data_IF_007137875714
#
_entry.id   IF_007137875714
#
_cell.length_a   1.000
_cell.length_b   1.000
_cell.length_c   1.000
_cell.angle_alpha   90.00
_cell.angle_beta   90.00
_cell.angle_gamma   90.00
#
_symmetry.space_group_name_H-M   'P 1'
#
loop_
_entity.id
_entity.type
_entity.pdbx_description
1 polymer ?
#
# COMPACT_ATOMS: atom_id res chain seq x y z
N UNK A 1 -74.84 21.03 -11.83
CA UNK A 1 -73.73 21.37 -12.40
C UNK A 1 -72.41 20.97 -11.00
N UNK A 2 -71.66 20.01 -11.67
CA UNK A 2 -71.30 19.00 -10.53
C UNK A 2 -69.05 20.46 -10.19
N UNK A 3 -69.67 20.88 -8.78
CA UNK A 3 -68.16 21.17 -8.30
C UNK A 3 -67.41 20.11 -8.30
N UNK A 4 -66.07 20.49 -8.82
CA UNK A 4 -64.46 19.53 -8.75
C UNK A 4 -64.37 19.80 -7.55
N UNK A 5 -64.43 18.96 -6.29
CA UNK A 5 -63.94 19.07 -4.68
C UNK A 5 -61.91 18.35 -5.68
N UNK A 6 -61.20 19.52 -5.76
CA UNK A 6 -59.87 19.32 -5.67
C UNK A 6 -59.54 18.20 -4.70
N UNK A 7 -59.14 17.08 -4.38
CA UNK A 7 -58.51 16.33 -3.32
C UNK A 7 -57.17 17.42 -2.61
N UNK A 8 -57.05 18.16 -1.74
CA UNK A 8 -56.07 18.48 -1.17
C UNK A 8 -55.87 17.30 -0.41
N UNK A 9 -55.05 17.21 -0.25
CA UNK A 9 -54.26 15.57 0.86
C UNK A 9 -53.78 16.63 2.01
N UNK A 10 -54.90 17.71 2.46
CA UNK A 10 -54.18 17.66 4.12
C UNK A 10 -53.56 16.99 5.23
N UNK A 11 -52.47 16.56 4.72
CA UNK A 11 -51.50 15.12 5.96
C UNK A 11 -51.93 16.14 7.60
N UNK A 12 -52.67 15.02 8.49
CA UNK A 12 -53.03 15.51 9.78
C UNK A 12 -51.45 15.72 10.39
N UNK A 13 -51.45 16.58 11.45
CA UNK A 13 -50.14 16.59 12.21
C UNK A 13 -49.38 14.90 12.33
N UNK A 14 -50.88 14.02 12.83
CA UNK A 14 -50.04 12.54 13.44
C UNK A 14 -49.64 11.73 11.95
N UNK A 15 -49.76 11.71 10.90
CA UNK A 15 -49.60 11.10 9.76
C UNK A 15 -47.98 11.54 9.16
N UNK A 16 -47.68 13.18 9.24
CA UNK A 16 -46.67 13.74 8.80
C UNK A 16 -45.55 13.02 9.91
N UNK A 17 -45.84 13.38 11.56
CA UNK A 17 -44.78 12.64 12.60
C UNK A 17 -44.48 11.11 11.86
N UNK A 18 -45.49 10.11 11.92
CA UNK A 18 -45.02 8.79 11.89
C UNK A 18 -44.27 8.71 10.38
N UNK A 19 -44.87 9.70 9.38
CA UNK A 19 -43.88 9.34 8.07
C UNK A 19 -42.72 9.72 8.20
N UNK A 20 -42.59 10.93 9.23
CA UNK A 20 -40.70 11.44 9.15
C UNK A 20 -39.89 10.44 10.68
N UNK A 21 -40.40 9.89 11.36
CA UNK A 21 -40.60 8.58 12.29
C UNK A 21 -39.71 7.23 11.28
N UNK A 22 -40.65 6.85 10.49
CA UNK A 22 -40.90 5.91 9.45
C UNK A 22 -39.53 6.09 8.59
N UNK A 23 -39.16 7.46 8.02
CA UNK A 23 -37.98 7.49 6.72
C UNK A 23 -36.63 7.66 8.04
N UNK A 24 -36.94 8.21 8.81
CA UNK A 24 -36.06 8.44 9.58
C UNK A 24 -34.85 7.46 10.02
N UNK A 25 -35.82 6.09 10.69
CA UNK A 25 -35.19 5.11 10.82
C UNK A 25 -34.98 4.07 9.74
N UNK A 26 -35.48 4.40 8.29
CA UNK A 26 -34.73 3.66 6.92
C UNK A 26 -33.82 4.39 6.76
N UNK A 27 -33.63 5.73 7.00
CA UNK A 27 -32.56 6.24 6.65
C UNK A 27 -31.33 6.09 7.15
N UNK A 28 -31.51 5.76 8.75
CA UNK A 28 -30.51 5.38 9.93
C UNK A 28 -29.88 3.51 9.58
N UNK A 29 -30.85 3.30 8.99
CA UNK A 29 -30.96 1.62 9.13
C UNK A 29 -30.14 1.56 7.95
N UNK A 30 -29.78 2.41 6.44
CA UNK A 30 -29.47 1.96 5.57
C UNK A 30 -27.93 2.56 5.64
N UNK A 31 -27.80 3.78 6.26
CA UNK A 31 -26.54 4.18 7.13
C UNK A 31 -25.27 3.47 7.52
N UNK A 32 -25.95 2.60 8.45
CA UNK A 32 -24.98 1.89 9.50
C UNK A 32 -24.99 0.49 8.45
N UNK A 33 -25.87 0.07 7.20
CA UNK A 33 -25.48 -0.88 6.75
C UNK A 33 -24.02 -0.50 5.46
N UNK A 34 -24.27 1.06 5.19
CA UNK A 34 -23.03 1.71 4.02
C UNK A 34 -21.80 1.29 5.19
N UNK A 35 -22.00 1.99 6.38
CA UNK A 35 -21.27 1.77 7.13
C UNK A 35 -20.25 0.85 6.95
N UNK A 36 -20.62 -0.41 7.39
CA UNK A 36 -20.33 -1.73 7.88
C UNK A 36 -19.36 -2.03 6.40
N UNK A 37 -20.57 -2.15 5.36
CA UNK A 37 -19.79 -2.12 3.86
C UNK A 37 -18.69 -1.43 3.29
N UNK A 38 -18.52 0.01 3.80
CA UNK A 38 -17.47 0.40 4.06
C UNK A 38 -15.99 0.27 4.73
N UNK A 39 -16.20 -0.21 6.16
CA UNK A 39 -15.24 -0.19 6.73
C UNK A 39 -14.79 -1.84 5.92
N UNK A 40 -15.54 -2.75 5.97
CA UNK A 40 -15.09 -4.13 5.45
C UNK A 40 -14.44 -3.81 3.97
N UNK A 41 -15.06 -3.37 3.14
CA UNK A 41 -14.55 -2.50 1.85
C UNK A 41 -12.56 -2.26 2.30
N UNK A 42 -12.88 -1.26 3.22
CA UNK A 42 -11.43 -0.33 3.82
C UNK A 42 -10.75 -1.57 4.20
N UNK A 43 -10.84 -2.46 4.67
CA UNK A 43 -10.02 -3.80 5.63
C UNK A 43 -9.34 -4.45 4.31
N UNK A 44 -10.38 -5.10 3.66
CA UNK A 44 -10.23 -5.69 2.17
C UNK A 44 -8.85 -5.45 1.34
N UNK A 45 -9.30 -4.18 0.74
CA UNK A 45 -8.26 -3.45 0.26
C UNK A 45 -7.18 -2.90 1.10
N UNK A 46 -7.00 -2.43 2.28
CA UNK A 46 -5.72 -2.21 3.27
C UNK A 46 -4.80 -3.63 3.47
N UNK A 47 -5.73 -4.84 3.24
CA UNK A 47 -4.88 -6.11 3.49
C UNK A 47 -4.66 -6.67 1.69
N UNK A 48 -5.06 -6.12 1.10
CA UNK A 48 -4.84 -6.11 -0.33
C UNK A 48 -3.12 -5.34 -0.96
N UNK A 49 -3.87 -4.02 -0.52
CA UNK A 49 -2.53 -3.65 -0.72
C UNK A 49 -1.14 -3.74 -0.12
N UNK A 50 -1.43 -3.87 0.94
CA UNK A 50 -0.03 -4.83 1.86
C UNK A 50 0.28 -6.29 0.98
N UNK A 51 -0.36 -6.69 0.44
CA UNK A 51 0.18 -8.25 -0.12
C UNK A 51 0.57 -7.67 -1.33
N UNK A 52 -0.12 -6.54 -2.56
CA UNK A 52 0.71 -6.51 -3.33
C UNK A 52 1.70 -5.74 -3.09
N UNK A 53 2.05 -4.90 -2.37
CA UNK A 53 3.38 -4.19 -2.00
C UNK A 53 4.33 -5.10 -1.72
N UNK A 54 4.25 -6.39 -0.47
CA UNK A 54 4.87 -7.49 -0.20
C UNK A 54 5.66 -7.87 -1.90
N UNK A 55 4.76 -8.50 -2.74
CA UNK A 55 5.05 -9.49 -4.01
C UNK A 55 5.42 -8.00 -4.81
N UNK A 56 5.12 -6.52 -5.16
CA UNK A 56 6.30 -6.02 -5.70
C UNK A 56 7.65 -5.83 -5.45
N UNK A 57 7.46 -5.10 -4.06
CA UNK A 57 8.97 -5.64 -3.14
C UNK A 57 9.72 -6.42 -3.60
N UNK A 58 9.21 -7.75 -3.01
CA UNK A 58 10.09 -9.12 -3.43
C UNK A 58 10.72 -9.46 -5.04
N UNK A 59 9.92 -8.73 -5.83
CA UNK A 59 10.12 -8.76 -7.23
C UNK A 59 10.85 -8.38 -7.85
N UNK A 60 10.99 -7.17 -7.32
CA UNK A 60 12.31 -5.87 -7.33
C UNK A 60 13.54 -6.28 -6.56
N UNK A 61 13.73 -6.84 -5.16
CA UNK A 61 14.31 -7.26 -4.88
C UNK A 61 15.40 -8.29 -5.56
N UNK A 62 14.40 -8.99 -6.48
CA UNK A 62 15.14 -9.98 -6.75
C UNK A 62 15.56 -9.57 -7.84
N UNK A 63 14.66 -8.92 -9.05
CA UNK A 63 15.11 -8.34 -10.04
C UNK A 63 16.85 -7.19 -9.77
N UNK A 64 16.89 -6.82 -8.73
CA UNK A 64 18.23 -6.53 -8.40
C UNK A 64 19.51 -7.61 -8.21
N UNK A 65 19.04 -8.49 -7.39
CA UNK A 65 19.67 -9.69 -7.19
C UNK A 65 20.25 -10.50 -8.47
N UNK A 66 19.30 -10.57 -9.54
CA UNK A 66 20.00 -10.67 -10.68
C UNK A 66 20.46 -10.31 -11.21
N UNK A 67 20.31 -8.86 -11.32
CA UNK A 67 21.34 -7.76 -12.26
C UNK A 67 22.76 -7.70 -11.64
N UNK A 68 22.84 -8.02 -10.21
CA UNK A 68 24.01 -8.18 -9.71
C UNK A 68 24.73 -9.89 -9.69
N UNK A 69 24.05 -10.68 -10.14
CA UNK A 69 24.64 -12.07 -10.48
C UNK A 69 24.74 -12.00 -12.26
N UNK A 70 24.18 -11.57 -12.83
CA UNK A 70 24.59 -11.28 -14.15
C UNK A 70 25.86 -10.65 -14.33
N UNK A 71 25.88 -8.71 -13.22
CA UNK A 71 27.21 -8.15 -13.47
C UNK A 71 28.55 -8.91 -13.05
N UNK A 72 28.19 -10.27 -12.18
CA UNK A 72 29.32 -10.97 -11.19
C UNK A 72 29.71 -11.91 -12.42
N UNK A 73 29.03 -12.29 -13.08
CA UNK A 73 29.52 -13.46 -14.37
C UNK A 73 30.13 -12.61 -15.44
N UNK A 74 29.47 -11.12 -15.75
CA UNK A 74 30.33 -10.50 -16.82
C UNK A 74 31.85 -10.11 -16.51
N UNK A 75 31.93 -10.32 -15.22
CA UNK A 75 33.24 -9.84 -14.63
C UNK A 75 34.28 -10.97 -14.52
N UNK A 76 34.33 -11.85 -14.97
CA UNK A 76 35.39 -12.57 -14.98
C UNK A 76 36.56 -12.40 -16.30
N UNK A 77 37.69 -11.92 -15.71
CA UNK A 77 39.06 -12.18 -16.14
C UNK A 77 39.20 -10.75 -17.49
N UNK A 78 38.48 -9.68 -18.20
CA UNK A 78 38.65 -8.63 -19.11
C UNK A 78 38.78 -7.13 -18.69
N UNK A 79 37.22 -7.15 -17.53
CA UNK A 79 37.36 -5.96 -17.13
C UNK A 79 37.46 -5.28 -15.73
N UNK A 80 38.57 -6.13 -14.77
CA UNK A 80 38.95 -6.11 -13.63
C UNK A 80 39.34 -4.70 -13.36
N UNK A 81 39.86 -3.56 -13.96
CA UNK A 81 40.96 -2.78 -13.99
C UNK A 81 39.94 -1.39 -13.35
N UNK A 82 38.76 -1.11 -14.11
CA UNK A 82 38.08 -0.12 -13.83
C UNK A 82 36.34 -0.02 -13.11
N UNK A 83 36.23 -1.71 -12.26
CA UNK A 83 34.67 -1.57 -11.91
C UNK A 83 35.02 -0.98 -10.84
N UNK A 84 34.06 0.22 -10.73
CA UNK A 84 33.82 0.65 -9.97
C UNK A 84 32.24 0.27 -8.95
N UNK A 85 32.44 -0.79 -8.38
CA UNK A 85 31.43 -1.63 -7.28
C UNK A 85 30.67 -0.40 -6.80
N UNK A 86 31.31 0.70 -6.21
CA UNK A 86 30.15 1.85 -5.30
C UNK A 86 29.32 2.24 -6.87
N UNK A 87 29.45 3.02 -7.43
CA UNK A 87 28.98 3.33 -8.41
C UNK A 87 28.07 2.40 -9.08
N UNK A 88 27.97 1.49 -9.67
CA UNK A 88 26.90 0.26 -9.68
C UNK A 88 26.09 0.15 -9.12
N UNK A 89 26.64 0.01 -7.52
CA UNK A 89 25.24 -0.40 -6.84
C UNK A 89 24.60 1.09 -6.30
N UNK A 90 25.14 2.13 -6.37
CA UNK A 90 24.40 3.54 -6.27
C UNK A 90 23.23 3.54 -7.78
N UNK A 91 23.97 3.64 -8.67
CA UNK A 91 22.87 3.28 -10.06
C UNK A 91 21.95 2.32 -10.09
N UNK A 92 22.43 1.27 -9.66
CA UNK A 92 21.40 0.45 -9.04
C UNK A 92 19.67 1.26 -8.35
N UNK A 93 19.50 1.64 -7.88
CA UNK A 93 18.85 2.74 -7.28
C UNK A 93 16.91 2.68 -7.93
N UNK A 94 16.09 2.09 -7.15
CA UNK A 94 14.94 2.14 -7.60
C UNK A 94 14.03 3.50 -7.38
N UNK A 95 13.95 4.40 -8.57
CA UNK A 95 13.18 5.54 -8.38
C UNK A 95 11.98 5.77 -7.17
N UNK A 96 11.32 4.72 -7.22
CA UNK A 96 9.80 4.44 -5.92
C UNK A 96 10.94 3.44 -4.48
N UNK A 97 11.79 2.97 -4.21
CA UNK A 97 12.32 2.28 -3.31
C UNK A 97 13.63 2.67 -3.45
N UNK A 98 14.17 2.77 -1.42
CA UNK A 98 15.55 2.80 -0.92
C UNK A 98 16.05 1.88 -1.18
N UNK A 99 17.18 1.53 -1.67
CA UNK A 99 17.79 0.28 -1.56
C UNK A 99 19.29 0.29 -0.07
N UNK A 100 19.14 -0.80 0.02
CA UNK A 100 20.39 -1.09 1.20
C UNK A 100 20.84 -2.42 0.57
N UNK A 101 22.31 -2.49 0.60
CA UNK A 101 23.26 -3.97 0.23
C UNK A 101 24.24 -4.38 1.03
N UNK A 102 24.01 -5.50 1.67
CA UNK A 102 24.91 -5.35 2.26
C UNK A 102 25.16 -7.10 2.59
N UNK A 103 26.49 -7.01 3.29
CA UNK A 103 27.58 -8.40 3.19
C UNK A 103 26.69 -9.24 4.21
N UNK A 104 27.62 -10.52 4.17
CA UNK A 104 27.45 -11.68 5.10
C UNK A 104 27.33 -11.82 6.15
N UNK A 105 28.33 -10.23 6.69
CA UNK A 105 28.46 -9.87 8.16
C UNK A 105 27.19 -8.83 8.68
N UNK A 106 26.15 -8.19 7.58
CA UNK A 106 25.64 -7.30 7.57
C UNK A 106 25.82 -6.22 8.02
N UNK A 107 26.83 -5.74 7.30
CA UNK A 107 27.40 -4.85 7.13
C UNK A 107 27.14 -4.06 5.79
N UNK A 108 26.27 -2.80 5.85
CA UNK A 108 26.62 -1.87 4.64
C UNK A 108 27.70 -1.72 3.37
N UNK A 109 27.45 -2.46 2.41
CA UNK A 109 28.11 -2.04 1.18
C UNK A 109 27.96 -0.80 0.25
N UNK A 110 26.63 -0.42 0.43
CA UNK A 110 26.19 0.99 0.00
C UNK A 110 24.65 0.93 0.85
N UNK A 111 24.21 1.69 0.98
CA UNK A 111 22.67 1.77 1.61
C UNK A 111 21.76 3.40 1.48
N UNK A 112 20.60 3.50 1.42
CA UNK A 112 19.83 4.42 1.19
C UNK A 112 18.94 4.70 3.03
N UNK A 113 19.28 3.62 3.46
CA UNK A 113 18.79 3.66 4.53
C UNK A 113 19.17 3.52 5.91
N UNK A 114 18.98 4.48 6.63
CA UNK A 114 20.29 4.79 7.53
C UNK A 114 19.86 3.60 9.22
N UNK A 115 19.01 2.81 8.94
CA UNK A 115 18.81 1.47 10.14
C UNK A 115 17.94 0.70 9.55
N UNK A 116 18.28 -0.88 9.67
CA UNK A 116 17.66 -1.81 8.94
C UNK A 116 17.37 -2.87 10.21
N UNK A 117 16.62 -3.03 10.62
CA UNK A 117 16.03 -3.37 12.62
C UNK A 117 16.25 -4.91 12.09
N UNK A 118 15.74 -5.56 11.42
CA UNK A 118 15.59 -6.76 10.89
C UNK A 118 16.53 -7.48 9.87
N UNK A 119 16.77 -9.21 9.66
CA UNK A 119 17.52 -9.04 8.49
C UNK A 119 16.77 -10.72 8.20
N UNK A 120 16.01 -11.26 9.15
CA UNK A 120 15.13 -12.88 9.91
C UNK A 120 14.18 -12.65 9.01
N UNK A 121 13.41 -11.91 8.53
CA UNK A 121 11.92 -11.81 7.74
C UNK A 121 11.86 -11.51 6.04
N UNK A 122 11.74 -12.08 5.58
CA UNK A 122 11.37 -11.12 4.09
C UNK A 122 10.50 -10.33 4.27
N UNK A 123 9.94 -10.12 4.70
CA UNK A 123 9.04 -8.94 4.70
C UNK A 123 8.43 -8.42 5.94
N UNK A 124 8.68 -7.32 6.25
CA UNK A 124 7.88 -6.62 7.32
C UNK A 124 7.68 -5.12 7.47
N UNK A 125 6.78 -5.07 7.99
CA UNK A 125 5.64 -3.41 8.26
C UNK A 125 6.69 -2.77 9.86
N UNK A 126 7.22 -1.80 9.50
CA UNK A 126 7.41 -0.94 11.08
C UNK A 126 7.49 0.56 10.57
N UNK A 127 6.22 0.82 11.41
CA UNK A 127 5.61 2.46 11.14
C UNK A 127 4.99 2.65 10.05
N UNK A 128 4.46 2.26 9.66
CA UNK A 128 4.16 1.83 8.35
C UNK A 128 4.81 1.94 7.00
N UNK A 129 5.86 1.85 7.53
CA UNK A 129 6.80 1.90 5.97
C UNK A 129 7.05 0.16 5.90
N UNK A 130 7.25 -0.21 5.20
CA UNK A 130 7.65 -1.63 4.21
C UNK A 130 8.62 -1.86 4.22
N UNK A 131 9.56 -2.93 4.67
CA UNK A 131 11.00 -3.62 4.54
C UNK A 131 10.60 -4.92 3.54
N UNK A 132 11.85 -5.24 2.85
CA UNK A 132 11.77 -6.68 1.80
C UNK A 132 13.27 -6.50 2.26
N UNK A 133 13.10 -7.88 3.15
CA UNK A 133 15.05 -8.67 2.90
C UNK A 133 14.89 -9.94 1.89
N UNK A 134 15.50 -9.58 1.11
CA UNK A 134 16.21 -10.69 -0.49
C UNK A 134 17.67 -11.16 0.37
N UNK A 135 17.78 -12.70 0.57
CA UNK A 135 19.14 -13.40 0.91
C UNK A 135 19.41 -13.79 -0.46
N UNK A 136 20.96 -13.85 -1.30
CA UNK A 136 21.53 -13.96 -2.04
C UNK A 136 22.55 -15.03 -1.38
N UNK A 137 22.26 -16.19 -1.65
CA UNK A 137 23.05 -17.51 -0.86
C UNK A 137 24.60 -17.21 -2.00
N UNK A 138 24.81 -17.21 -2.95
CA UNK A 138 26.07 -17.18 -3.33
C UNK A 138 26.75 -16.37 -3.64
N UNK A 139 26.92 -14.68 -2.76
CA UNK A 139 27.36 -13.83 -1.97
C UNK A 139 28.02 -13.42 -3.21
N UNK A 140 27.26 -12.92 -4.50
CA UNK A 140 28.01 -12.31 -5.38
C UNK A 140 28.29 -10.86 -5.36
N UNK A 141 29.24 -10.43 -5.80
CA UNK A 141 30.09 -9.41 -5.40
C UNK A 141 30.10 -8.88 -3.85
N UNK A 142 30.11 -9.89 -3.10
CA UNK A 142 30.12 -9.50 -1.92
C UNK A 142 28.76 -9.35 -0.71
N UNK A 143 27.94 -9.33 -1.55
CA UNK A 143 26.46 -9.07 -1.74
C UNK A 143 25.59 -10.00 -0.86
N UNK A 144 25.49 -10.49 0.33
CA UNK A 144 24.91 -11.27 0.36
C UNK A 144 22.66 -10.96 0.89
N UNK A 145 22.44 -9.92 1.67
CA UNK A 145 21.32 -9.39 2.01
C UNK A 145 20.93 -7.70 1.04
N UNK A 146 19.89 -7.78 0.51
CA UNK A 146 19.39 -6.74 -0.53
C UNK A 146 17.88 -6.16 0.70
N UNK A 147 18.30 -5.18 0.77
CA UNK A 147 17.08 -4.32 1.28
C UNK A 147 16.31 -3.47 0.94
N UNK A 148 15.11 -3.47 0.65
CA UNK A 148 13.70 -2.68 0.31
C UNK A 148 13.26 -1.78 1.10
N UNK A 149 13.16 -0.76 0.95
CA UNK A 149 12.65 0.47 1.69
C UNK A 149 11.59 1.03 1.01
N UNK A 150 10.23 0.53 1.56
CA UNK A 150 9.10 1.72 0.91
C UNK A 150 8.25 2.83 2.56
N UNK A 151 8.15 3.68 1.95
CA UNK A 151 7.35 5.07 2.76
C UNK A 151 6.26 5.73 2.41
N UNK A 152 5.67 5.27 0.87
CA UNK A 152 4.25 5.74 0.99
C UNK A 152 2.88 4.86 0.77
N UNK A 153 3.11 3.56 1.55
CA UNK A 153 1.68 2.48 1.92
C UNK A 153 1.09 3.62 3.16
N UNK A 154 1.43 4.45 3.78
CA UNK A 154 0.31 5.45 4.52
C UNK A 154 -0.12 6.64 3.83
N UNK A 155 0.52 6.79 2.58
CA UNK A 155 -0.24 8.12 1.98
C UNK A 155 -1.27 7.14 1.36
N UNK A 156 -1.43 6.27 0.63
CA UNK A 156 -1.94 5.48 -0.30
C UNK A 156 -3.47 4.42 0.44
N UNK A 157 -3.21 4.59 1.53
CA UNK A 157 -4.35 4.21 2.84
C UNK A 157 -4.65 5.09 3.17
N UNK A 158 -4.04 6.52 3.58
CA UNK A 158 -4.86 7.61 3.66
C UNK A 158 -5.48 7.76 3.00
N UNK A 159 -5.01 7.80 1.11
CA UNK A 159 -5.81 8.55 0.00
C UNK A 159 -7.10 7.25 0.42
N UNK A 160 -7.30 6.24 0.38
CA UNK A 160 -7.99 5.13 0.18
C UNK A 160 -9.14 5.73 1.16
N UNK A 161 -8.84 5.83 2.52
CA UNK A 161 -9.60 6.47 3.68
C UNK A 161 -10.46 7.81 3.22
N UNK A 162 -10.05 8.62 2.48
CA UNK A 162 -10.59 9.97 2.62
C UNK A 162 -11.71 9.76 1.11
N UNK A 163 -11.57 8.83 0.13
CA UNK A 163 -11.80 8.08 -1.00
C UNK A 163 -13.64 7.69 -0.65
N UNK A 164 -13.40 6.60 0.81
CA UNK A 164 -14.26 5.81 1.08
C UNK A 164 -15.39 6.79 1.75
N UNK A 165 -14.65 7.43 2.92
CA UNK A 165 -15.43 8.64 3.37
C UNK A 165 -16.30 9.43 2.44
N UNK A 166 -15.38 9.82 1.66
CA UNK A 166 -16.14 10.76 0.68
C UNK A 166 -17.11 10.00 -0.87
N UNK A 167 -17.22 8.67 -0.67
CA UNK A 167 -18.52 8.23 -1.10
C UNK A 167 -19.34 8.02 -0.57
N UNK A 168 -19.31 7.53 0.71
CA UNK A 168 -20.55 7.73 1.98
C UNK A 168 -20.94 8.87 2.01
N UNK A 169 -20.40 9.97 2.13
CA UNK A 169 -21.05 11.77 2.39
C UNK A 169 -21.52 11.47 1.47
N UNK A 170 -21.36 11.48 -0.17
CA UNK A 170 -22.00 11.64 -1.81
C UNK A 170 -23.13 10.82 -1.12
N UNK A 171 -23.45 9.48 -1.37
CA UNK A 171 -24.40 8.38 -0.62
C UNK A 171 -25.39 9.14 -0.31
N UNK A 172 -25.04 10.18 0.81
CA UNK A 172 -26.54 10.64 1.56
C UNK A 172 -27.15 12.60 0.79
N UNK A 173 -26.08 12.71 0.21
CA UNK A 173 -26.52 13.71 -0.36
C UNK A 173 -27.00 14.24 -1.23
N UNK A 174 -26.64 12.83 -2.44
CA UNK A 174 -27.31 12.73 -3.84
C UNK A 174 -28.31 11.55 -3.56
#
# INVERSE_FOLDING_TARGET
MTISKEKVIVLTSYERISLFRFLSVYLVSVFVLLSIIGYLFFENNRTSMKSAMKFEMMYQARMLSSKIVMKSMENNESVLKNFDKGKFLKDLKHCRFKAGYYNKNKKPLYTEINNVSRFDTDFFVDNMKCYTVTEDKSDHLGIRYIVLKESDLAKSLHKLRIKIIGYLVLSFIL
#
